data_IF_170236199623
#
_entry.id   IF_170236199623
#
_cell.length_a   1.000
_cell.length_b   1.000
_cell.length_c   1.000
_cell.angle_alpha   90.00
_cell.angle_beta   90.00
_cell.angle_gamma   90.00
#
_symmetry.space_group_name_H-M   'P 1'
#
loop_
_entity.id
_entity.type
_entity.pdbx_description
1 polymer ?
#
# COMPACT_ATOMS: atom_id res chain seq x y z
N UNK A 1 5.81 -3.43 -0.42
CA UNK A 1 4.59 -3.09 0.21
C UNK A 1 4.23 -2.12 -1.07
N UNK A 2 4.97 -0.71 -1.09
CA UNK A 2 4.65 0.58 -1.94
C UNK A 2 4.16 -0.33 -3.50
N UNK A 3 4.82 -0.77 -4.08
CA UNK A 3 4.79 -1.82 -5.39
C UNK A 3 3.44 -2.76 -5.82
N UNK A 4 3.09 -2.78 -4.31
CA UNK A 4 2.31 -3.69 -4.59
C UNK A 4 1.06 -3.01 -4.63
N UNK A 5 0.71 -1.93 -3.38
CA UNK A 5 -0.78 -1.27 -3.38
C UNK A 5 -0.32 -0.25 -4.45
N UNK A 6 0.32 0.42 -5.11
CA UNK A 6 0.31 0.80 -7.07
C UNK A 6 -0.71 0.00 -7.65
N UNK A 7 -0.62 -1.22 -7.48
CA UNK A 7 -1.47 -2.05 -8.47
C UNK A 7 -3.03 -2.34 -8.02
N UNK A 8 -2.63 -2.16 -6.48
CA UNK A 8 -4.15 -2.81 -5.98
C UNK A 8 -5.08 -1.46 -5.44
N UNK A 9 -4.27 -0.79 -5.17
CA UNK A 9 -4.78 0.47 -4.29
C UNK A 9 -5.32 1.83 -5.56
N UNK A 10 -6.65 2.21 -5.63
CA UNK A 10 -6.71 2.89 -6.57
C UNK A 10 -6.34 4.79 -6.09
N UNK A 11 -6.20 4.78 -4.76
CA UNK A 11 -5.90 5.92 -4.16
C UNK A 11 -4.19 6.04 -3.91
N UNK A 12 -3.06 5.14 -4.46
CA UNK A 12 -1.84 4.96 -4.03
C UNK A 12 -1.13 5.03 -5.14
N UNK A 13 -0.48 6.06 -5.27
CA UNK A 13 0.45 6.15 -6.76
C UNK A 13 2.11 5.91 -6.04
N UNK A 14 2.82 5.33 -6.90
CA UNK A 14 4.11 4.66 -6.42
C UNK A 14 5.19 5.78 -6.46
N UNK A 15 4.89 6.79 -7.83
CA UNK A 15 5.76 7.55 -8.31
C UNK A 15 5.49 8.84 -7.09
N UNK A 16 4.31 9.39 -6.83
CA UNK A 16 4.26 10.09 -5.83
C UNK A 16 4.94 9.86 -3.98
N UNK A 17 5.48 8.31 -4.22
CA UNK A 17 6.55 8.00 -2.63
C UNK A 17 7.55 8.75 -2.40
N UNK A 18 8.19 9.42 -1.45
CA UNK A 18 9.63 9.82 -1.43
C UNK A 18 10.05 8.67 -0.28
N UNK A 19 10.88 8.03 -0.66
CA UNK A 19 11.76 7.69 0.32
C UNK A 19 13.48 8.16 1.10
N UNK A 20 13.16 9.53 0.80
CA UNK A 20 14.82 10.12 0.93
C UNK A 20 14.31 10.20 2.74
N UNK A 21 15.77 10.10 3.53
CA UNK A 21 15.49 10.35 5.04
C UNK A 21 16.87 11.41 4.85
N UNK A 22 15.97 12.56 5.50
CA UNK A 22 16.50 13.80 5.58
C UNK A 22 17.47 13.96 7.38
N UNK A 23 18.53 14.40 7.51
CA UNK A 23 19.39 13.92 8.50
C UNK A 23 17.94 15.35 9.61
N UNK A 24 17.07 16.18 9.26
CA UNK A 24 16.26 16.92 10.53
C UNK A 24 15.01 15.81 10.61
N UNK A 25 15.18 14.39 9.57
CA UNK A 25 14.25 13.58 10.21
C UNK A 25 14.96 12.44 10.58
N UNK A 26 15.87 12.40 10.73
CA UNK A 26 16.14 10.91 11.48
C UNK A 26 16.28 10.47 12.99
N UNK A 27 15.47 11.60 13.93
CA UNK A 27 14.78 11.36 15.26
C UNK A 27 12.91 10.81 14.98
N UNK A 28 12.52 10.57 13.51
CA UNK A 28 11.43 10.87 12.78
C UNK A 28 11.11 8.97 13.71
N UNK A 29 9.72 8.25 13.95
CA UNK A 29 8.93 7.34 14.44
C UNK A 29 9.72 6.20 13.32
N UNK A 30 9.67 6.75 12.27
CA UNK A 30 9.43 6.08 10.80
C UNK A 30 11.35 5.88 10.77
N UNK A 31 12.06 6.28 10.96
CA UNK A 31 13.43 6.20 10.89
C UNK A 31 13.92 5.13 12.09
N UNK A 32 13.45 5.98 13.22
CA UNK A 32 14.09 4.82 14.51
C UNK A 32 13.21 3.54 14.46
N UNK A 33 12.33 3.08 14.40
CA UNK A 33 11.78 1.85 13.95
C UNK A 33 12.55 0.97 12.90
N UNK A 34 12.57 2.04 11.98
CA UNK A 34 13.87 0.96 11.08
C UNK A 34 15.50 0.94 11.41
N UNK A 35 15.78 1.98 11.90
CA UNK A 35 17.33 2.17 12.36
C UNK A 35 17.56 1.29 13.41
N UNK A 36 16.91 1.45 14.56
CA UNK A 36 16.96 1.49 15.52
C UNK A 36 16.17 -0.55 16.04
N UNK A 37 15.14 0.23 15.55
CA UNK A 37 14.33 -1.61 15.79
C UNK A 37 14.60 -2.60 14.68
N UNK A 38 15.21 -2.58 13.74
CA UNK A 38 15.57 -3.47 12.90
C UNK A 38 14.41 -3.56 11.61
N UNK A 39 12.87 -2.64 11.89
CA UNK A 39 12.20 -2.94 11.10
C UNK A 39 11.77 -2.50 9.64
N UNK A 40 12.45 -3.55 9.09
CA UNK A 40 12.74 -2.92 7.27
C UNK A 40 11.82 -2.74 6.70
N UNK A 41 10.44 -2.67 7.00
CA UNK A 41 9.26 -2.27 6.04
C UNK A 41 8.89 -1.13 7.16
N UNK A 42 9.53 -0.08 7.61
CA UNK A 42 8.83 1.42 8.25
C UNK A 42 8.42 2.27 7.39
N UNK A 43 7.32 2.37 6.88
CA UNK A 43 6.81 3.21 6.17
C UNK A 43 5.30 4.49 7.23
N UNK A 44 5.66 5.58 6.59
CA UNK A 44 4.66 6.70 6.90
C UNK A 44 3.53 6.80 5.30
N UNK A 45 2.34 6.81 5.91
CA UNK A 45 1.48 6.59 4.63
C UNK A 45 0.67 7.90 4.78
N UNK A 46 0.79 8.63 3.49
CA UNK A 46 -0.51 9.98 3.48
C UNK A 46 -0.85 10.17 2.43
N UNK A 47 -1.94 11.03 2.75
CA UNK A 47 -3.30 10.74 2.90
C UNK A 47 -3.66 12.57 2.23
N UNK A 48 -4.15 12.76 0.58
CA UNK A 48 -4.32 14.38 0.17
C UNK A 48 -5.19 14.39 1.02
N UNK A 49 -5.40 15.91 1.16
CA UNK A 49 -6.59 16.59 1.53
C UNK A 49 -7.54 17.07 0.86
N UNK A 50 -7.02 17.91 -0.15
CA UNK A 50 -7.46 18.79 -1.58
C UNK A 50 -8.25 18.15 -2.52
N UNK A 51 -7.44 17.04 -3.12
CA UNK A 51 -7.86 16.32 -4.25
C UNK A 51 -6.78 15.10 -4.62
N UNK A 52 -7.27 13.42 -5.10
CA UNK A 52 -6.16 13.45 -5.67
C UNK A 52 -5.86 13.69 -7.44
N UNK A 53 -4.76 13.78 -7.70
CA UNK A 53 -4.69 14.29 -9.22
C UNK A 53 -4.28 13.29 -10.01
N UNK A 54 -4.55 12.01 -10.42
CA UNK A 54 -4.56 11.04 -10.67
C UNK A 54 -5.63 9.81 -10.45
N UNK A 55 -5.64 8.68 -11.28
CA UNK A 55 -6.28 7.05 -11.14
C UNK A 55 -7.74 8.05 -11.13
N UNK A 56 -8.61 6.79 -10.54
CA UNK A 56 -10.10 6.90 -10.53
C UNK A 56 -10.50 7.67 -9.44
N UNK A 57 -10.03 8.29 -8.51
CA UNK A 57 -10.41 9.53 -7.68
C UNK A 57 -9.93 10.90 -8.13
N UNK A 58 -9.12 10.96 -9.36
CA UNK A 58 -9.11 12.64 -10.06
C UNK A 58 -9.77 13.38 -9.97
N UNK A 59 -9.68 14.17 -9.44
CA UNK A 59 -10.35 15.55 -9.02
C UNK A 59 -11.62 15.44 -7.97
N UNK A 60 -11.41 14.32 -7.11
CA UNK A 60 -12.13 13.83 -6.26
C UNK A 60 -11.74 14.56 -4.76
N UNK A 61 -11.81 14.81 -3.79
CA UNK A 61 -11.86 14.90 -2.81
C UNK A 61 -11.77 13.17 -1.65
N UNK A 62 -11.13 12.45 -1.04
CA UNK A 62 -11.36 11.47 -0.46
C UNK A 62 -11.88 11.60 1.18
N UNK A 63 -12.92 11.04 0.95
CA UNK A 63 -13.88 11.01 2.11
C UNK A 63 -13.67 9.43 3.10
N UNK A 64 -14.58 9.29 3.59
CA UNK A 64 -14.37 7.93 4.53
C UNK A 64 -14.63 6.84 4.31
N UNK A 65 -15.42 6.64 2.96
CA UNK A 65 -15.07 5.56 1.73
C UNK A 65 -13.90 4.65 1.63
N UNK A 66 -13.30 6.02 0.96
CA UNK A 66 -11.86 5.82 -0.26
C UNK A 66 -10.91 5.85 0.72
N UNK A 67 -10.78 5.72 1.90
CA UNK A 67 -10.12 5.74 2.75
C UNK A 67 -10.37 4.41 3.65
N UNK A 68 -11.37 4.00 3.71
CA UNK A 68 -11.68 2.67 4.29
C UNK A 68 -11.27 1.20 2.94
N UNK A 69 -11.40 2.03 1.72
CA UNK A 69 -10.96 1.07 0.64
C UNK A 69 -9.66 1.00 0.94
N UNK A 70 -8.92 1.75 0.93
CA UNK A 70 -7.20 2.20 1.32
C UNK A 70 -6.72 1.33 2.27
N UNK A 71 -7.37 1.25 3.50
CA UNK A 71 -7.60 0.63 4.56
C UNK A 71 -7.47 -1.62 4.29
N UNK A 72 -9.00 -1.30 3.32
CA UNK A 72 -8.60 -2.66 2.93
C UNK A 72 -7.71 -3.40 2.04
N UNK A 73 -7.28 -2.60 0.91
CA UNK A 73 -6.49 -3.12 0.26
C UNK A 73 -4.60 -2.67 0.56
N UNK A 74 -4.52 -1.96 1.62
CA UNK A 74 -3.28 -1.88 2.16
C UNK A 74 -3.23 -3.32 3.11
N UNK A 75 -4.45 -4.01 3.81
CA UNK A 75 -4.25 -5.38 4.32
C UNK A 75 -3.97 -6.24 3.50
N UNK A 76 -5.12 -6.44 2.06
CA UNK A 76 -4.51 -6.79 1.36
C UNK A 76 -3.00 -7.13 0.49
N UNK A 77 -2.21 -6.05 0.12
CA UNK A 77 -0.84 -5.58 -0.15
C UNK A 77 -0.11 -6.14 1.18
N UNK A 78 -0.16 -6.65 2.31
CA UNK A 78 0.75 -7.76 3.70
C UNK A 78 0.04 -8.51 3.48
N UNK A 79 -0.67 -8.67 2.70
CA UNK A 79 -1.16 -10.14 2.25
C UNK A 79 -0.08 -11.22 1.49
N UNK A 80 -0.63 -9.96 0.07
CA UNK A 80 0.73 -10.48 -0.89
C UNK A 80 1.93 -10.81 -0.41
N UNK A 81 2.29 -9.47 0.44
CA UNK A 81 4.07 -9.36 0.20
C UNK A 81 4.49 -10.68 1.13
N UNK A 82 3.27 -10.88 2.18
CA UNK A 82 3.45 -12.43 3.08
C UNK A 82 3.91 -13.52 2.51
N UNK A 83 2.79 -13.52 1.50
CA UNK A 83 2.53 -14.73 0.66
C UNK A 83 4.04 -14.99 -0.13
N UNK A 84 4.22 -13.66 -1.10
CA UNK A 84 5.65 -13.53 -1.71
C UNK A 84 7.20 -13.87 -0.65
N UNK A 85 6.62 -14.13 0.27
CA UNK A 85 8.02 -13.95 1.23
C UNK A 85 8.22 -15.61 1.90
N UNK A 86 7.05 -16.51 1.71
CA UNK A 86 6.87 -17.26 1.65
C UNK A 86 7.64 -18.67 0.74
N UNK A 87 8.26 -19.67 1.10
CA UNK A 87 8.94 -20.67 0.09
C UNK A 87 7.69 -21.19 -0.29
N UNK A 88 6.48 -20.96 -0.98
CA UNK A 88 5.48 -21.23 -0.87
C UNK A 88 5.14 -21.92 -2.67
N UNK A 89 4.36 -22.79 -2.79
CA UNK A 89 3.82 -23.60 -3.91
C UNK A 89 3.51 -22.83 -4.95
N UNK A 90 3.91 -23.00 -6.29
CA UNK A 90 3.29 -22.08 -7.30
C UNK A 90 1.84 -21.91 -7.50
N UNK A 91 1.09 -23.01 -6.89
CA UNK A 91 -0.40 -23.18 -7.04
C UNK A 91 -0.92 -22.52 -5.96
N UNK A 92 -0.27 -22.30 -4.72
CA UNK A 92 -0.65 -21.53 -3.17
C UNK A 92 -0.77 -19.55 -3.84
N UNK A 93 0.48 -19.51 -4.56
CA UNK A 93 0.29 -18.13 -5.57
C UNK A 93 -0.83 -17.91 -6.50
N UNK A 94 -1.18 -18.51 -7.18
CA UNK A 94 -1.72 -18.50 -8.43
C UNK A 94 -3.70 -18.84 -7.29
N UNK A 95 -3.77 -19.28 -6.60
CA UNK A 95 -4.75 -19.32 -5.85
C UNK A 95 -5.16 -17.67 -5.33
N UNK A 96 -4.35 -17.46 -4.58
CA UNK A 96 -4.27 -15.64 -4.03
C UNK A 96 -4.62 -15.28 -4.97
N UNK A 97 -3.49 -14.91 -5.98
CA UNK A 97 -3.63 -14.29 -7.14
C UNK A 97 -5.41 -14.52 -7.93
N UNK A 98 -5.95 -15.76 -7.88
CA UNK A 98 -7.38 -15.63 -8.51
C UNK A 98 -8.49 -15.30 -7.47
N UNK A 99 -8.01 -15.35 -5.84
CA UNK A 99 -8.85 -14.56 -5.19
C UNK A 99 -8.89 -13.00 -4.98
N UNK A 100 -7.66 -12.85 -5.25
CA UNK A 100 -7.77 -11.27 -5.44
C UNK A 100 -8.16 -10.84 -7.00
N UNK A 101 -8.11 -11.25 -8.08
CA UNK A 101 -9.10 -10.85 -9.27
C UNK A 101 -10.32 -10.96 -9.12
N UNK A 102 -10.91 -12.04 -8.71
CA UNK A 102 -12.19 -12.49 -7.97
C UNK A 102 -12.98 -11.11 -7.17
N UNK A 103 -12.40 -10.59 -6.40
CA UNK A 103 -12.82 -8.95 -5.88
C UNK A 103 -13.24 -7.57 -6.62
N UNK A 104 -12.47 -7.97 -7.89
CA UNK A 104 -12.61 -6.55 -8.82
C UNK A 104 -13.91 -7.12 -9.93
N UNK A 105 -14.38 -8.35 -9.71
CA UNK A 105 -15.61 -8.60 -10.29
C UNK A 105 -16.82 -8.80 -10.10
N UNK A 106 -17.04 -9.12 -8.57
CA UNK A 106 -17.78 -8.42 -7.84
C UNK A 106 -18.42 -7.03 -7.36
N UNK A 107 -17.87 -5.98 -8.18
CA UNK A 107 -18.19 -4.67 -8.11
C UNK A 107 -19.25 -4.12 -9.29
N UNK A 108 -19.60 -4.66 -9.90
CA UNK A 108 -20.27 -4.02 -10.58
C UNK A 108 -21.66 -4.08 -10.80
#
# INVERSE_FOLDING_TARGET
LPKILDKVAPAFVMNSCSFLVEKSRESTARVVVWKEMGVLRSYTMESTYCSCSHGLYKGLQLGTQELEEMGSKFCLGLLILHLKSLPCSKEVMAQAALLLDLEEEITD
#
